data_IF_693854638094
#
_entry.id   IF_693854638094
#
_cell.length_a   1.000
_cell.length_b   1.000
_cell.length_c   1.000
_cell.angle_alpha   90.00
_cell.angle_beta   90.00
_cell.angle_gamma   90.00
#
_symmetry.space_group_name_H-M   'P 1'
#
loop_
_entity.id
_entity.type
_entity.pdbx_description
1 polymer ?
#
# COMPACT_ATOMS: atom_id res chain seq x y z
N UNK A 1 10.91 5.93 3.94
CA UNK A 1 9.41 5.29 3.38
C UNK A 1 9.04 4.22 4.29
N UNK A 2 8.17 3.55 3.90
CA UNK A 2 7.89 1.99 4.09
C UNK A 2 8.40 1.31 3.31
N UNK A 3 9.05 -0.12 3.93
CA UNK A 3 9.61 -0.71 3.17
C UNK A 3 8.32 -1.72 2.02
N UNK A 4 9.23 -2.25 0.82
CA UNK A 4 7.97 -3.32 0.10
C UNK A 4 7.76 -4.29 1.20
N UNK A 5 8.60 -4.68 2.05
CA UNK A 5 7.63 -5.96 3.21
C UNK A 5 6.72 -5.25 3.73
N UNK A 6 6.55 -3.78 4.35
CA UNK A 6 5.21 -3.10 5.17
C UNK A 6 4.48 -3.31 3.84
N UNK A 7 4.64 -3.13 3.37
CA UNK A 7 3.89 -2.97 1.97
C UNK A 7 2.76 -3.69 1.28
N UNK A 8 4.26 -4.99 1.19
CA UNK A 8 3.37 -6.34 1.52
C UNK A 8 2.41 -7.07 2.52
N UNK A 9 2.94 -6.22 3.35
CA UNK A 9 2.30 -7.26 4.82
C UNK A 9 0.94 -6.45 5.18
N UNK A 10 0.79 -5.38 4.65
CA UNK A 10 -0.38 -4.31 4.56
C UNK A 10 -1.81 -4.88 3.58
N UNK A 11 -0.86 -5.68 2.72
CA UNK A 11 -1.53 -5.80 1.02
C UNK A 11 -2.09 -7.13 1.75
N UNK A 12 -1.15 -8.13 1.81
CA UNK A 12 -1.43 -9.43 2.84
C UNK A 12 -3.24 -9.35 3.54
N UNK A 13 -2.65 -8.82 4.68
CA UNK A 13 -3.97 -8.59 5.44
C UNK A 13 -5.53 -8.05 4.66
N UNK A 14 -4.60 -6.97 4.37
CA UNK A 14 -6.13 -6.63 3.73
C UNK A 14 -6.64 -7.23 3.11
N UNK A 15 -6.22 -7.96 1.67
CA UNK A 15 -6.47 -9.11 1.24
C UNK A 15 -7.46 -10.35 1.69
N UNK A 16 -7.00 -10.96 3.38
CA UNK A 16 -7.12 -12.05 4.07
C UNK A 16 -8.45 -11.61 5.26
N UNK A 17 -8.16 -10.11 5.60
CA UNK A 17 -9.98 -9.52 6.25
C UNK A 17 -11.14 -9.47 5.36
N UNK A 18 -10.74 -8.93 3.87
CA UNK A 18 -11.83 -8.70 3.02
C UNK A 18 -12.33 -9.74 2.11
N UNK A 19 -11.67 -10.85 1.91
CA UNK A 19 -11.93 -11.48 0.60
C UNK A 19 -12.39 -12.85 1.07
N UNK A 20 -13.77 -13.30 1.05
CA UNK A 20 -13.85 -15.56 1.35
C UNK A 20 -12.76 -15.96 1.49
N UNK A 21 -12.90 -16.97 1.53
CA UNK A 21 -11.74 -18.63 1.62
C UNK A 21 -11.89 -18.68 0.03
N UNK A 22 -12.68 -18.63 -0.65
CA UNK A 22 -13.49 -19.17 -1.99
C UNK A 22 -12.40 -18.07 -2.97
N UNK A 23 -11.74 -17.14 -2.82
CA UNK A 23 -11.93 -16.10 -3.38
C UNK A 23 -10.05 -16.31 -3.73
N UNK A 24 -9.11 -16.80 -3.45
CA UNK A 24 -7.91 -17.22 -3.21
C UNK A 24 -7.47 -16.89 -5.02
N UNK A 25 -7.70 -17.01 -6.03
CA UNK A 25 -7.84 -17.07 -7.33
C UNK A 25 -7.29 -15.19 -7.54
N UNK A 26 -8.58 -14.35 -7.20
CA UNK A 26 -8.83 -13.17 -7.29
C UNK A 26 -8.00 -12.84 -6.22
N UNK A 27 -7.57 -13.34 -4.88
CA UNK A 27 -6.72 -12.44 -3.99
C UNK A 27 -5.35 -12.52 -4.65
N UNK A 28 -4.62 -13.69 -5.58
CA UNK A 28 -3.59 -13.62 -5.62
C UNK A 28 -2.91 -12.39 -6.84
N UNK A 29 -4.31 -12.42 -7.55
CA UNK A 29 -4.77 -11.31 -8.92
C UNK A 29 -4.48 -9.94 -8.72
N UNK A 30 -5.30 -9.84 -7.25
CA UNK A 30 -4.97 -8.37 -6.74
C UNK A 30 -3.44 -7.84 -5.77
N UNK A 31 -3.24 -9.01 -5.40
CA UNK A 31 -1.60 -8.61 -4.93
C UNK A 31 -0.95 -7.94 -5.30
N UNK A 32 -0.37 -7.58 -6.67
CA UNK A 32 0.37 -6.57 -6.89
C UNK A 32 -0.40 -5.47 -6.90
N UNK A 33 -1.22 -5.25 -6.98
CA UNK A 33 -1.57 -3.26 -6.95
C UNK A 33 -1.28 -3.22 -5.54
N UNK A 34 -1.06 -3.99 -4.40
CA UNK A 34 -0.29 -3.35 -3.43
C UNK A 34 1.00 -3.05 -2.81
N UNK A 35 1.46 -3.39 -4.45
CA UNK A 35 3.18 -3.12 -4.78
C UNK A 35 3.76 -2.57 -6.30
N UNK A 36 2.29 -2.26 -7.02
CA UNK A 36 2.35 -1.57 -8.35
C UNK A 36 3.19 -0.28 -7.92
N UNK A 37 2.96 0.65 -6.95
CA UNK A 37 3.65 1.71 -6.50
C UNK A 37 5.22 1.99 -6.70
N UNK A 38 5.61 1.03 -5.71
CA UNK A 38 7.07 0.22 -5.85
C UNK A 38 7.49 0.17 -6.65
N UNK A 39 6.96 -0.05 -7.85
CA UNK A 39 7.86 -0.39 -9.12
C UNK A 39 8.18 0.61 -9.96
N UNK A 40 8.40 2.30 -9.56
CA UNK A 40 8.69 3.21 -9.97
C UNK A 40 9.93 3.58 -9.53
N UNK A 41 10.62 2.98 -8.26
CA UNK A 41 11.84 2.75 -7.93
C UNK A 41 12.13 1.95 -8.44
N UNK A 42 11.56 0.90 -8.76
CA UNK A 42 12.77 -0.34 -9.64
C UNK A 42 13.20 0.31 -11.19
N UNK A 43 12.17 0.80 -12.08
CA UNK A 43 12.36 1.06 -13.07
C UNK A 43 13.14 2.19 -13.52
N UNK A 44 13.61 3.23 -12.73
CA UNK A 44 14.67 4.76 -12.16
C UNK A 44 13.58 5.27 -13.18
N UNK A 45 12.56 5.25 -12.93
CA UNK A 45 11.52 6.51 -13.49
C UNK A 45 11.11 7.31 -12.52
N UNK A 46 10.81 8.55 -12.23
CA UNK A 46 10.24 9.71 -11.16
C UNK A 46 9.08 9.28 -10.13
N UNK A 47 9.84 8.82 -8.90
CA UNK A 47 9.04 7.98 -8.09
C UNK A 47 7.34 8.51 -7.73
N UNK A 48 7.23 10.04 -8.41
CA UNK A 48 5.95 10.72 -8.74
C UNK A 48 4.66 9.91 -9.63
N UNK A 49 5.26 9.29 -10.42
CA UNK A 49 4.46 8.00 -11.79
C UNK A 49 3.52 7.48 -11.10
N UNK A 50 4.33 6.01 -9.82
CA UNK A 50 3.20 6.01 -9.24
C UNK A 50 2.68 5.80 -8.19
N UNK A 51 2.84 7.01 -7.65
CA UNK A 51 2.83 7.68 -6.12
C UNK A 51 2.13 8.89 -6.29
N UNK A 52 0.62 8.85 -6.81
CA UNK A 52 -0.10 9.58 -7.16
C UNK A 52 -1.35 9.35 -7.10
N UNK A 53 -2.55 10.74 -6.41
CA UNK A 53 -3.74 10.07 -6.64
C UNK A 53 -4.56 9.86 -8.07
N UNK A 54 -3.97 10.01 -8.86
CA UNK A 54 -4.04 9.32 -10.03
C UNK A 54 -4.26 7.61 -10.60
N UNK A 55 -3.45 7.17 -10.21
CA UNK A 55 -3.09 5.84 -9.71
C UNK A 55 -3.86 4.74 -9.23
N UNK A 56 -5.05 5.69 -8.03
CA UNK A 56 -6.12 4.92 -7.58
C UNK A 56 -7.01 4.83 -8.31
N UNK A 57 -6.96 5.54 -9.15
CA UNK A 57 -8.64 5.85 -10.14
C UNK A 57 -8.45 5.07 -11.13
N UNK A 58 -7.36 4.73 -11.78
CA UNK A 58 -7.22 3.77 -12.79
C UNK A 58 -8.17 2.24 -13.11
N UNK A 59 -8.16 1.77 -11.94
CA UNK A 59 -8.90 0.30 -11.87
C UNK A 59 -10.16 0.95 -12.07
N UNK A 60 -10.58 2.27 -11.15
CA UNK A 60 -12.36 2.08 -12.09
C UNK A 60 -12.41 2.78 -12.97
N UNK A 61 -11.55 3.59 -13.47
CA UNK A 61 -11.94 3.96 -14.93
C UNK A 61 -11.62 2.83 -15.89
N UNK A 62 -10.69 1.57 -15.66
CA UNK A 62 -11.01 0.66 -16.39
C UNK A 62 -12.53 -0.16 -16.48
N UNK A 63 -12.99 -0.40 -14.93
CA UNK A 63 -14.07 -0.72 -14.87
C UNK A 63 -15.12 -0.37 -15.72
N UNK A 64 -15.11 1.14 -15.94
CA UNK A 64 -16.65 2.05 -16.20
C UNK A 64 -15.84 1.64 -17.72
N UNK A 65 -14.73 1.55 -18.30
CA UNK A 65 -14.55 1.49 -19.61
C UNK A 65 -15.23 0.27 -20.49
N UNK A 66 -15.00 -1.21 -19.10
CA UNK A 66 -15.45 -2.51 -19.74
C UNK A 66 -16.62 -2.53 -19.53
N UNK A 67 -17.06 -1.92 -18.82
CA UNK A 67 -18.90 -1.68 -18.40
C UNK A 67 -19.85 -1.00 -19.61
N UNK A 68 -18.72 -0.29 -20.33
CA UNK A 68 -19.11 0.45 -21.42
C UNK A 68 -19.12 -0.36 -22.69
N UNK A 69 -18.19 -1.35 -22.71
CA UNK A 69 -17.05 -1.94 -23.72
C UNK A 69 -18.60 -3.45 -23.65
N UNK A 70 -19.39 -3.53 -22.70
CA UNK A 70 -20.33 -4.83 -22.53
C UNK A 70 -19.22 -5.90 -21.91
N UNK A 71 -18.03 -6.04 -21.61
CA UNK A 71 -17.14 -7.26 -21.15
C UNK A 71 -17.15 -6.88 -19.65
N UNK A 72 -18.23 -8.53 -19.06
CA UNK A 72 -18.92 -8.54 -17.85
C UNK A 72 -17.97 -9.67 -17.40
N UNK A 73 -16.49 -9.63 -17.76
CA UNK A 73 -15.54 -11.24 -17.13
C UNK A 73 -15.82 -11.25 -15.84
N UNK A 74 -15.36 -9.93 -15.46
CA UNK A 74 -14.73 -9.19 -13.91
C UNK A 74 -15.60 -8.71 -12.98
N UNK A 75 -15.89 -9.24 -11.57
CA UNK A 75 -16.85 -8.56 -10.99
C UNK A 75 -16.30 -7.11 -10.62
N UNK A 76 -16.99 -6.55 -10.52
CA UNK A 76 -17.35 -4.74 -10.18
C UNK A 76 -16.05 -4.55 -8.82
N UNK A 77 -16.51 -5.70 -7.59
CA UNK A 77 -15.72 -5.52 -6.51
C UNK A 77 -14.42 -5.73 -6.38
N UNK A 78 -13.55 -6.59 -7.52
CA UNK A 78 -12.10 -6.44 -7.87
C UNK A 78 -11.70 -5.41 -8.11
N UNK A 79 -12.23 -4.24 -9.01
CA UNK A 79 -11.73 -3.11 -9.52
C UNK A 79 -12.03 -2.28 -8.08
N UNK A 80 -13.05 -2.41 -7.29
CA UNK A 80 -12.87 -1.07 -6.04
C UNK A 80 -11.54 -1.79 -5.17
N UNK A 81 -11.43 -2.99 -4.97
CA UNK A 81 -10.41 -3.75 -3.81
C UNK A 81 -9.01 -3.06 -4.80
N UNK A 82 -8.91 -3.47 -6.01
CA UNK A 82 -7.48 -2.96 -6.27
C UNK A 82 -7.43 -1.87 -6.20
N UNK A 83 -8.48 -0.60 -6.59
CA UNK A 83 -8.37 0.81 -5.86
C UNK A 83 -7.42 1.27 -4.55
N UNK A 84 -8.71 0.47 -3.63
CA UNK A 84 -8.44 0.59 -2.06
C UNK A 84 -6.82 0.18 -1.70
N UNK A 85 -6.68 -0.72 -2.48
CA UNK A 85 -5.02 -1.42 -2.38
C UNK A 85 -4.06 -0.23 -2.80
N UNK A 86 -4.28 0.36 -3.80
CA UNK A 86 -3.78 1.58 -4.37
C UNK A 86 -3.12 2.71 -3.66
N UNK A 87 -4.97 2.85 -3.06
CA UNK A 87 -5.29 3.74 -1.83
C UNK A 87 -4.51 3.86 -0.61
N UNK A 88 -4.51 2.49 0.17
CA UNK A 88 -4.06 2.45 1.05
C UNK A 88 -2.55 2.28 1.12
N UNK A 89 -1.84 1.80 0.30
CA UNK A 89 -0.26 2.08 -0.63
C UNK A 89 0.15 3.47 -0.55
N UNK A 90 -0.57 4.30 -0.89
CA UNK A 90 -0.09 6.33 -1.31
C UNK A 90 -0.41 6.55 -0.06
N UNK A 91 -1.34 6.10 0.85
CA UNK A 91 -2.03 6.81 1.91
C UNK A 91 -0.28 6.61 2.77
N UNK A 92 -0.25 5.09 3.12
CA UNK A 92 1.00 4.68 4.04
C UNK A 92 2.31 5.76 3.67
N UNK A 93 2.61 5.88 2.37
CA UNK A 93 3.61 6.59 1.43
C UNK A 93 3.32 8.24 2.16
N UNK A 94 2.06 8.26 2.21
CA UNK A 94 1.91 10.06 2.50
C UNK A 94 2.40 10.08 4.16
N UNK A 95 2.19 9.95 4.75
CA UNK A 95 2.47 9.59 6.23
C UNK A 95 4.34 9.26 6.46
N UNK A 96 5.18 8.66 5.59
CA UNK A 96 6.49 7.96 6.36
C UNK A 96 6.93 9.33 5.63
N UNK A 97 7.39 9.50 4.21
CA UNK A 97 7.67 10.36 3.62
C UNK A 97 7.77 11.39 2.28
N UNK A 98 5.96 11.37 2.27
CA UNK A 98 5.40 12.47 1.51
C UNK A 98 5.03 11.56 0.34
N UNK A 99 4.08 12.55 -0.37
CA UNK A 99 3.52 12.11 -2.06
C UNK A 99 3.22 13.03 -2.26
N UNK A 100 3.60 12.99 -4.29
CA UNK A 100 3.63 13.91 -4.96
C UNK A 100 2.01 13.54 -5.82
N UNK A 101 0.85 14.45 -4.94
CA UNK A 101 -0.65 13.66 -4.84
C UNK A 101 -1.01 14.17 -6.21
N UNK A 102 -0.79 15.10 -6.73
CA UNK A 102 -1.65 15.80 -8.09
C UNK A 102 -0.50 15.49 -9.11
N UNK A 103 1.04 14.80 -9.26
CA UNK A 103 1.58 14.97 -10.42
C UNK A 103 0.85 13.84 -11.74
N UNK A 104 1.08 14.82 -12.79
CA UNK A 104 2.01 15.85 -13.19
C UNK A 104 1.92 17.24 -12.91
N UNK A 105 0.60 17.34 -13.13
CA UNK A 105 0.22 18.74 -12.72
C UNK A 105 0.82 20.01 -11.71
N UNK A 106 1.21 18.84 -10.61
CA UNK A 106 2.16 19.84 -9.66
C UNK A 106 2.86 19.17 -9.30
N UNK A 107 4.09 19.43 -9.34
CA UNK A 107 5.57 19.10 -8.88
C UNK A 107 5.53 19.20 -7.39
N UNK A 108 5.28 19.43 -6.60
CA UNK A 108 5.45 19.54 -5.04
C UNK A 108 5.04 18.06 -4.42
N UNK A 109 5.72 17.75 -3.72
CA UNK A 109 4.97 16.71 -2.32
C UNK A 109 4.61 17.17 -1.20
N UNK A 110 3.24 16.48 -0.89
CA UNK A 110 2.87 16.82 -0.18
C UNK A 110 3.32 15.56 1.48
N UNK A 111 3.61 16.03 2.90
CA UNK A 111 3.79 15.78 3.76
C UNK A 111 3.38 15.73 4.86
N UNK A 112 2.14 15.03 5.08
CA UNK A 112 1.05 15.52 6.48
C UNK A 112 1.93 14.89 8.01
N UNK A 113 2.21 15.93 8.67
CA UNK A 113 2.95 15.30 9.68
C UNK A 113 2.24 14.90 10.70
N UNK A 114 1.91 13.84 10.80
CA UNK A 114 1.05 13.31 12.15
C UNK A 114 2.08 12.47 13.20
N UNK A 115 1.96 13.27 14.51
CA UNK A 115 2.31 12.86 15.70
C UNK A 115 1.36 12.17 16.24
N UNK A 116 1.22 10.86 16.67
CA UNK A 116 0.97 10.04 17.48
C UNK A 116 2.26 9.69 18.44
N UNK A 117 2.24 10.81 19.81
CA UNK A 117 3.49 10.65 20.83
C UNK A 117 3.60 9.86 21.73
N UNK A 118 4.12 8.87 20.81
CA UNK A 118 5.28 7.35 21.12
C UNK A 118 6.20 7.82 21.08
N UNK A 119 6.98 8.18 22.43
CA UNK A 119 8.45 8.31 22.84
C UNK A 119 8.83 6.79 23.68
N UNK A 120 9.18 6.05 22.27
CA UNK A 120 10.27 4.62 22.62
C UNK A 120 11.40 5.40 23.39
N UNK A 121 11.98 4.87 24.57
CA UNK A 121 13.04 4.41 25.39
C UNK A 121 13.48 3.19 25.88
N UNK A 122 14.01 2.39 25.11
CA UNK A 122 14.86 0.99 25.42
C UNK A 122 13.21 0.34 25.47
N UNK A 123 13.27 -0.32 26.74
CA UNK A 123 11.68 -1.90 27.24
C UNK A 123 10.51 -1.08 27.56
N UNK A 124 10.70 0.24 27.63
CA UNK A 124 9.79 1.05 27.82
C UNK A 124 8.96 1.85 26.95
N UNK A 125 7.44 1.26 26.75
CA UNK A 125 6.58 2.43 26.51
C UNK A 125 6.13 3.16 26.95
N UNK A 126 6.55 4.44 26.90
CA UNK A 126 5.95 5.67 27.42
C UNK A 126 4.65 6.61 26.84
N UNK A 127 3.67 6.31 27.06
CA UNK A 127 2.85 7.40 26.05
C UNK A 127 2.81 8.64 26.57
N UNK A 128 3.77 9.75 26.20
CA UNK A 128 3.90 10.97 26.03
C UNK A 128 2.95 11.78 25.39
N UNK A 129 2.62 12.80 25.83
CA UNK A 129 1.45 13.54 25.09
C UNK A 129 2.40 14.98 24.96
N UNK A 130 4.15 14.65 24.44
CA UNK A 130 4.73 16.17 24.68
C UNK A 130 4.50 16.67 22.87
N UNK A 131 3.34 17.06 22.16
CA UNK A 131 3.07 17.72 20.93
C UNK A 131 4.38 18.30 21.02
N UNK A 132 5.36 17.84 20.00
CA UNK A 132 6.37 18.70 19.35
C UNK A 132 5.71 19.62 18.00
N UNK A 133 5.37 20.55 17.97
CA UNK A 133 4.09 21.48 17.30
C UNK A 133 2.86 21.27 17.19
N UNK A 134 2.12 22.06 16.36
CA UNK A 134 0.76 21.86 15.74
C UNK A 134 -0.08 20.95 15.28
N UNK A 135 -0.55 19.95 15.96
CA UNK A 135 -1.34 18.68 15.47
C UNK A 135 -1.77 18.89 14.04
N UNK A 136 -1.69 17.90 13.19
CA UNK A 136 -2.13 18.24 11.58
C UNK A 136 -1.55 19.22 10.60
N UNK A 137 0.29 19.75 11.04
CA UNK A 137 0.38 20.61 10.08
C UNK A 137 1.22 19.99 8.71
N UNK A 138 0.75 20.19 7.80
CA UNK A 138 1.22 20.05 6.55
C UNK A 138 2.19 20.65 5.55
N UNK A 139 3.39 19.90 5.83
CA UNK A 139 4.66 20.80 5.76
C UNK A 139 4.97 20.28 3.99
N UNK A 140 5.34 21.52 3.16
CA UNK A 140 5.81 21.17 2.15
C UNK A 140 6.76 21.29 1.95
N UNK A 141 7.49 19.63 1.51
CA UNK A 141 8.65 19.42 1.18
C UNK A 141 9.17 19.57 -0.35
N UNK A 142 9.89 20.53 -0.38
CA UNK A 142 9.90 21.05 -1.91
C UNK A 142 11.79 20.76 -1.95
N UNK A 143 11.45 18.75 -2.10
CA UNK A 143 13.01 18.12 -2.84
C UNK A 143 12.98 18.56 -3.61
N UNK A 144 14.46 19.02 -4.10
CA UNK A 144 14.58 19.51 -5.43
C UNK A 144 15.18 18.47 -6.50
N UNK A 145 15.27 17.34 -6.08
CA UNK A 145 15.36 16.02 -6.92
C UNK A 145 14.46 14.72 -6.80
N UNK A 146 13.83 13.99 -7.63
CA UNK A 146 13.31 12.64 -7.44
C UNK A 146 14.97 12.21 -7.48
N UNK A 147 15.70 11.66 -6.48
CA UNK A 147 16.35 10.60 -6.11
C UNK A 147 15.51 9.42 -5.67
N UNK A 148 15.61 8.72 -6.24
CA UNK A 148 14.92 7.50 -5.86
C UNK A 148 15.60 7.04 -4.82
N UNK A 149 14.99 7.10 -3.32
CA UNK A 149 15.29 6.26 -2.24
C UNK A 149 15.74 4.86 -2.29
N UNK A 150 16.72 4.39 -2.24
CA UNK A 150 16.75 2.70 -2.06
C UNK A 150 15.86 2.64 -1.40
N UNK A 151 14.08 1.63 -1.49
CA UNK A 151 13.29 1.45 -0.73
C UNK A 151 13.90 -0.26 -0.06
N UNK A 152 14.00 -0.19 1.25
CA UNK A 152 14.37 -1.47 1.68
C UNK A 152 13.39 -2.27 1.22
N UNK A 153 13.88 -3.23 0.94
CA UNK A 153 12.76 -5.15 1.19
C UNK A 153 12.42 -5.01 2.48
N UNK A 154 13.16 -4.99 3.95
CA UNK A 154 12.61 -5.07 4.89
C UNK A 154 13.50 -4.12 5.97
N UNK A 155 12.71 -3.29 6.52
CA UNK A 155 13.45 -2.08 7.30
C UNK A 155 13.77 -2.49 8.53
N UNK A 156 13.14 -3.54 9.41
CA UNK A 156 13.24 -4.22 10.48
C UNK A 156 13.14 -5.40 11.10
N UNK A 157 13.87 -6.06 12.08
CA UNK A 157 13.23 -6.88 12.37
C UNK A 157 11.76 -7.02 12.97
N UNK A 158 11.15 -6.13 13.48
CA UNK A 158 9.83 -6.26 14.17
C UNK A 158 8.69 -6.37 12.39
N UNK A 159 9.34 -5.19 11.27
CA UNK A 159 8.43 -5.64 10.10
C UNK A 159 8.90 -7.26 9.62
N UNK A 160 10.40 -7.64 9.17
CA UNK A 160 10.26 -8.98 8.96
C UNK A 160 9.21 -10.00 10.45
N UNK A 161 9.01 -10.01 11.13
CA UNK A 161 8.05 -10.85 12.23
C UNK A 161 6.38 -10.33 11.64
N UNK A 162 6.08 -8.89 11.31
CA UNK A 162 4.40 -8.72 10.61
C UNK A 162 4.25 -9.51 9.64
N UNK A 163 5.41 -9.38 8.31
CA UNK A 163 5.25 -9.78 7.12
C UNK A 163 5.51 -11.27 7.05
N UNK A 164 6.19 -12.13 7.99
CA UNK A 164 5.68 -13.54 8.64
C UNK A 164 4.36 -14.16 8.65
N UNK A 165 4.00 -12.84 10.07
CA UNK A 165 2.88 -12.85 10.37
C UNK A 165 1.43 -12.69 9.39
N UNK A 166 1.38 -11.73 8.49
CA UNK A 166 0.95 -11.60 7.41
C UNK A 166 0.67 -12.79 6.50
N UNK A 167 1.81 -13.44 5.75
CA UNK A 167 2.31 -14.27 5.39
C UNK A 167 1.26 -15.41 5.90
N UNK A 168 1.45 -16.10 7.00
CA UNK A 168 0.94 -16.90 7.50
C UNK A 168 -0.75 -17.02 7.65
N UNK A 169 -1.39 -15.84 7.77
CA UNK A 169 -2.12 -15.28 8.33
C UNK A 169 -3.21 -15.45 6.46
N UNK A 170 -2.66 -15.00 5.48
CA UNK A 170 -3.05 -15.30 4.38
C UNK A 170 -3.35 -16.66 3.70
N UNK A 171 -2.36 -17.76 4.08
CA UNK A 171 -1.84 -18.88 3.75
C UNK A 171 -3.16 -19.62 4.29
N UNK A 172 -3.31 -19.07 5.66
CA UNK A 172 -4.14 -20.20 6.51
C UNK A 172 -5.61 -19.61 6.21
N UNK A 173 -5.93 -18.07 5.78
CA UNK A 173 -6.99 -18.27 5.26
C UNK A 173 -7.61 -18.52 3.93
N UNK A 174 -6.36 -19.02 3.33
CA UNK A 174 -7.21 -19.63 1.88
C UNK A 174 -6.25 -21.44 1.85
N UNK A 175 -6.12 -22.18 2.70
CA UNK A 175 -6.02 -23.16 2.95
C UNK A 175 -6.75 -24.36 2.42
N UNK A 176 -7.57 -23.76 2.82
CA UNK A 176 -9.20 -25.25 2.25
C UNK A 176 -9.12 -25.23 1.13
N UNK A 177 -8.73 -24.35 0.17
CA UNK A 177 -8.72 -24.88 -1.44
C UNK A 177 -7.45 -25.50 -2.05
N UNK A 178 -6.09 -25.12 -0.96
CA UNK A 178 -4.93 -25.95 -1.77
C UNK A 178 -5.05 -27.32 -1.48
N UNK A 179 -5.87 -27.89 -0.23
CA UNK A 179 -5.97 -29.20 -0.09
C UNK A 179 -7.16 -29.88 -1.02
N UNK A 180 -7.75 -29.14 -1.63
CA UNK A 180 -8.95 -29.40 -2.60
C UNK A 180 -8.52 -29.70 -4.07
N UNK A 181 -7.47 -28.54 -4.63
CA UNK A 181 -6.88 -28.46 -5.51
C UNK A 181 -6.11 -29.56 -6.11
N UNK A 182 -5.17 -30.53 -4.98
CA UNK A 182 -4.29 -31.50 -5.17
C UNK A 182 -4.75 -33.13 -5.64
N UNK A 183 -6.18 -32.83 -5.17
CA UNK A 183 -6.39 -34.25 -6.07
C UNK A 183 -7.72 -34.39 -6.73
N UNK A 184 -7.32 -33.51 -7.80
CA UNK A 184 -8.04 -33.01 -9.16
C UNK A 184 -6.86 -32.96 -10.07
#
# INVERSE_FOLDING_TARGET
>A
MPSIGLHLAVTLFFLAAVLKDAEYKPALLLLPFGLISDLDSFIGVHRATLHNLFIIFVPLLVMIALKRLKVSTIKDRYFIFASLLLASHIFLDAFYNGVFLFYPFIEKSYNPLFWFGLKETGLSVLFTWIVPGNVGELVYVITPRPSVPEIPIIGSGIELVILIFALLTFVLKFRVKLSKGLHA
#
